data_IF_668027234595
#
_entry.id   IF_668027234595
#
_cell.length_a   1.000
_cell.length_b   1.000
_cell.length_c   1.000
_cell.angle_alpha   90.00
_cell.angle_beta   90.00
_cell.angle_gamma   90.00
#
_symmetry.space_group_name_H-M   'P 1'
#
loop_
_entity.id
_entity.type
_entity.pdbx_description
1 polymer ?
#
# COMPACT_ATOMS: atom_id res chain seq x y z
N UNK A 1 -14.83 -30.24 22.49
CA UNK A 1 -14.85 -28.99 23.48
C UNK A 1 -13.55 -28.74 23.89
N UNK A 2 -13.32 -27.57 24.74
CA UNK A 2 -11.92 -27.41 25.06
C UNK A 2 -12.27 -27.17 26.78
N UNK A 3 -10.64 -28.63 26.85
CA UNK A 3 -10.96 -29.25 28.62
C UNK A 3 -10.37 -27.94 29.24
N UNK A 4 -9.07 -28.06 29.03
CA UNK A 4 -8.12 -26.62 29.36
C UNK A 4 -8.55 -25.52 29.90
N UNK A 5 -8.56 -24.63 30.69
CA UNK A 5 -9.08 -23.27 30.97
C UNK A 5 -8.04 -22.45 29.73
N UNK A 6 -6.85 -22.16 29.00
CA UNK A 6 -6.25 -21.91 28.29
C UNK A 6 -7.01 -22.36 26.78
N UNK A 7 -7.97 -23.56 26.74
CA UNK A 7 -8.10 -23.52 25.65
C UNK A 7 -9.74 -22.97 25.12
N UNK A 8 -10.50 -23.16 26.55
CA UNK A 8 -11.81 -21.83 26.94
C UNK A 8 -11.68 -21.18 26.66
N UNK A 9 -10.45 -19.83 26.94
CA UNK A 9 -10.44 -18.72 26.79
C UNK A 9 -9.61 -18.78 24.97
N UNK A 10 -9.12 -19.58 24.26
CA UNK A 10 -8.78 -19.67 22.67
C UNK A 10 -10.01 -19.05 22.18
N UNK A 11 -11.01 -20.31 22.72
CA UNK A 11 -12.09 -20.64 22.04
C UNK A 11 -13.01 -19.23 21.77
N UNK A 12 -13.01 -18.54 22.77
CA UNK A 12 -13.70 -17.28 23.10
C UNK A 12 -13.36 -16.06 21.82
N UNK A 13 -12.15 -15.72 22.32
CA UNK A 13 -11.24 -15.04 21.91
C UNK A 13 -11.25 -15.44 20.08
N UNK A 14 -10.98 -16.71 19.46
CA UNK A 14 -11.36 -16.98 18.70
C UNK A 14 -12.78 -16.54 18.04
N UNK A 15 -13.29 -16.72 18.52
CA UNK A 15 -15.16 -16.90 17.76
C UNK A 15 -15.79 -15.14 17.75
N UNK A 16 -14.76 -14.15 19.25
CA UNK A 16 -15.19 -12.80 18.78
C UNK A 16 -14.38 -12.29 17.57
N UNK A 17 -12.97 -12.97 17.52
CA UNK A 17 -12.46 -12.04 16.56
C UNK A 17 -12.76 -12.78 15.11
N UNK A 18 -13.47 -13.82 15.07
CA UNK A 18 -13.64 -14.37 13.86
C UNK A 18 -14.90 -13.73 13.51
N UNK A 19 -16.29 -13.61 14.29
CA UNK A 19 -17.51 -12.58 14.04
C UNK A 19 -16.72 -11.20 13.49
N UNK A 20 -15.68 -10.52 14.18
CA UNK A 20 -15.15 -9.31 13.51
C UNK A 20 -15.18 -9.39 12.09
N UNK A 21 -14.09 -10.58 11.51
CA UNK A 21 -13.36 -10.78 10.56
C UNK A 21 -14.37 -11.20 9.40
N UNK A 22 -15.22 -11.95 9.69
CA UNK A 22 -16.30 -11.93 8.84
C UNK A 22 -17.06 -10.98 8.10
N UNK A 23 -17.67 -9.92 9.18
CA UNK A 23 -18.29 -8.65 8.70
C UNK A 23 -17.50 -7.89 8.11
N UNK A 24 -16.17 -8.08 8.27
CA UNK A 24 -15.05 -7.20 7.52
C UNK A 24 -14.79 -7.59 5.34
N UNK A 25 -14.50 -9.44 5.43
CA UNK A 25 -14.78 -9.92 4.50
C UNK A 25 -16.12 -10.43 4.08
N UNK A 26 -17.20 -10.29 4.09
CA UNK A 26 -18.47 -9.71 3.76
C UNK A 26 -18.41 -8.45 2.96
N UNK A 27 -18.39 -7.40 3.94
CA UNK A 27 -17.88 -5.63 3.08
C UNK A 27 -17.15 -5.64 1.79
N UNK A 28 -15.79 -6.28 2.18
CA UNK A 28 -14.92 -6.59 1.04
C UNK A 28 -15.55 -7.22 0.13
N UNK A 29 -16.18 -8.64 -0.12
CA UNK A 29 -16.66 -9.05 -1.24
C UNK A 29 -17.67 -8.25 -1.83
N UNK A 30 -18.83 -7.61 -1.04
CA UNK A 30 -19.70 -7.15 -1.76
C UNK A 30 -19.48 -5.87 -2.40
N UNK A 31 -18.34 -5.37 -1.66
CA UNK A 31 -17.73 -4.00 -2.66
C UNK A 31 -16.90 -4.57 -3.48
N UNK A 32 -16.41 -5.54 -3.89
CA UNK A 32 -15.99 -6.02 -5.31
C UNK A 32 -16.52 -6.23 -6.17
N UNK A 33 -17.71 -6.87 -5.61
CA UNK A 33 -18.55 -6.89 -6.55
C UNK A 33 -19.10 -5.63 -7.38
N UNK A 34 -19.63 -5.52 -6.38
CA UNK A 34 -20.89 -4.01 -6.73
C UNK A 34 -19.27 -2.64 -7.01
N UNK A 35 -18.50 -3.24 -7.79
CA UNK A 35 -17.34 -1.58 -7.76
C UNK A 35 -17.63 -1.03 -8.97
N UNK A 36 -18.03 0.47 -8.76
CA UNK A 36 -18.34 1.07 -9.94
C UNK A 36 -17.25 2.03 -10.25
N UNK A 37 -17.23 2.93 -10.92
CA UNK A 37 -16.18 4.07 -11.09
C UNK A 37 -16.37 4.91 -10.00
N UNK A 38 -17.51 5.38 -9.53
CA UNK A 38 -17.82 6.21 -8.35
C UNK A 38 -17.68 5.97 -6.89
N UNK A 39 -17.78 4.81 -7.08
CA UNK A 39 -17.70 3.98 -5.32
C UNK A 39 -15.96 3.22 -5.27
N UNK A 40 -15.18 3.42 -6.49
CA UNK A 40 -13.99 2.98 -6.33
C UNK A 40 -12.97 3.46 -5.11
N UNK A 41 -13.35 5.18 -4.77
CA UNK A 41 -12.20 5.37 -3.70
C UNK A 41 -13.19 4.22 -2.42
N UNK A 42 -14.14 4.61 -2.37
CA UNK A 42 -15.06 3.48 -1.06
C UNK A 42 -14.08 2.38 -0.74
N UNK A 43 -14.25 1.39 -2.13
CA UNK A 43 -13.99 0.06 -2.09
C UNK A 43 -12.39 -0.29 -1.76
N UNK A 44 -11.57 0.80 -2.47
CA UNK A 44 -9.75 1.20 -2.00
C UNK A 44 -9.97 1.53 -0.33
N UNK A 45 -10.52 2.24 0.03
CA UNK A 45 -10.42 2.09 1.64
C UNK A 45 -11.10 0.90 2.32
N UNK A 46 -12.12 0.38 1.85
CA UNK A 46 -12.10 -1.30 2.36
C UNK A 46 -11.48 -1.94 2.36
N UNK A 47 -10.65 -1.81 1.29
CA UNK A 47 -9.55 -2.87 0.93
C UNK A 47 -8.42 -2.82 2.31
N UNK A 48 -8.31 -1.34 2.28
CA UNK A 48 -6.99 -0.86 2.66
C UNK A 48 -6.87 -1.32 4.58
N UNK A 49 -8.24 -0.62 4.96
CA UNK A 49 -8.84 -1.57 5.66
C UNK A 49 -8.61 -2.88 6.25
N UNK A 50 -8.86 -3.92 5.59
CA UNK A 50 -8.66 -4.95 5.89
C UNK A 50 -7.68 -5.03 5.92
N UNK A 51 -6.47 -4.63 5.01
CA UNK A 51 -5.00 -4.93 5.51
C UNK A 51 -4.50 -4.40 6.66
N UNK A 52 -4.71 -3.32 6.81
CA UNK A 52 -4.16 -2.37 8.28
C UNK A 52 -4.84 -3.68 9.22
N UNK A 53 -5.94 -4.60 9.59
CA UNK A 53 -6.12 -4.64 10.72
C UNK A 53 -6.14 -6.80 9.88
N UNK A 54 -5.04 -6.66 9.41
CA UNK A 54 -4.54 -7.97 8.90
C UNK A 54 -5.26 -9.36 8.30
N UNK A 55 -6.65 -9.07 8.15
CA UNK A 55 -7.54 -10.06 7.89
C UNK A 55 -7.47 -10.27 6.09
N UNK A 56 -6.69 -9.46 5.05
CA UNK A 56 -6.32 -9.96 4.31
C UNK A 56 -4.65 -9.31 4.05
N UNK A 57 -3.64 -9.91 3.52
CA UNK A 57 -2.31 -9.46 3.35
C UNK A 57 -2.27 -8.51 2.78
N UNK A 58 -1.26 -7.81 2.51
CA UNK A 58 -1.11 -6.50 1.92
C UNK A 58 -0.60 -7.10 0.56
N UNK A 59 -0.17 -8.08 0.11
CA UNK A 59 0.48 -8.79 -1.19
C UNK A 59 -1.10 -9.11 -2.15
N UNK A 60 -2.22 -9.52 -1.58
CA UNK A 60 -3.48 -9.57 -1.30
C UNK A 60 -4.03 -8.42 -2.00
N UNK A 61 -4.07 -7.69 -0.76
CA UNK A 61 -4.83 -6.06 -0.75
C UNK A 61 -4.35 -5.36 -2.34
N UNK A 62 -2.97 -5.00 -2.31
CA UNK A 62 -2.32 -4.65 -4.20
C UNK A 62 -2.49 -5.38 -4.93
N UNK A 63 -2.50 -6.64 -5.18
CA UNK A 63 -3.45 -7.29 -5.83
C UNK A 63 -4.94 -7.18 -6.59
N UNK A 64 -5.65 -7.12 -5.34
CA UNK A 64 -7.15 -6.87 -5.51
C UNK A 64 -7.24 -5.23 -6.14
N UNK A 65 -6.52 -4.22 -5.86
CA UNK A 65 -6.34 -2.71 -6.38
C UNK A 65 -6.10 -2.74 -7.79
N UNK A 66 -5.10 -4.03 -7.97
CA UNK A 66 -4.66 -3.62 -9.46
C UNK A 66 -5.47 -4.52 -10.01
N UNK A 67 -6.48 -5.20 -9.80
CA UNK A 67 -7.42 -6.45 -10.45
C UNK A 67 -8.65 -5.02 -10.30
N UNK A 68 -9.03 -4.11 -9.66
CA UNK A 68 -9.85 -3.42 -9.59
C UNK A 68 -9.81 -2.42 -10.52
N UNK A 69 -8.72 -1.58 -10.28
CA UNK A 69 -8.13 -0.74 -11.85
C UNK A 69 -7.79 -1.11 -12.91
N UNK A 70 -7.70 -2.64 -13.41
CA UNK A 70 -8.12 -3.31 -14.68
C UNK A 70 -9.06 -3.25 -15.41
N UNK A 71 -9.84 -3.85 -14.62
CA UNK A 71 -11.43 -4.20 -14.87
C UNK A 71 -12.04 -2.71 -14.87
N UNK A 72 -11.92 -1.93 -14.44
CA UNK A 72 -12.35 -0.47 -14.67
C UNK A 72 -12.15 0.50 -15.56
N UNK A 73 -10.91 0.03 -16.07
CA UNK A 73 -9.88 0.86 -16.97
C UNK A 73 -10.02 0.16 -18.16
N UNK A 74 -10.84 -1.42 -18.82
CA UNK A 74 -10.95 -1.61 -20.17
C UNK A 74 -12.08 -1.33 -20.29
N UNK A 75 -13.30 -0.68 -19.59
CA UNK A 75 -14.31 0.06 -20.18
C UNK A 75 -14.25 1.63 -21.33
N UNK A 76 -12.88 2.07 -20.97
CA UNK A 76 -12.73 2.91 -22.24
C UNK A 76 -10.99 2.80 -22.94
N UNK A 77 -10.33 2.25 -23.67
CA UNK A 77 -9.03 2.88 -24.06
C UNK A 77 -9.66 4.32 -25.14
N UNK A 78 -9.91 5.28 -24.65
CA UNK A 78 -9.47 6.42 -25.63
C UNK A 78 -8.10 6.64 -26.06
N UNK A 79 -7.34 6.17 -27.28
CA UNK A 79 -5.78 6.43 -27.24
C UNK A 79 -5.23 7.98 -27.03
N UNK A 80 -4.30 7.22 -25.62
CA UNK A 80 -3.58 8.53 -24.98
C UNK A 80 -2.32 8.38 -25.87
N UNK A 81 -2.40 9.17 -26.78
CA UNK A 81 -0.94 10.28 -27.45
C UNK A 81 -0.15 10.23 -26.25
N UNK A 82 1.13 9.48 -26.13
CA UNK A 82 2.36 9.50 -25.94
C UNK A 82 2.50 10.96 -25.87
N UNK A 83 2.69 12.08 -24.76
CA UNK A 83 3.05 12.79 -24.70
C UNK A 83 4.46 12.47 -23.41
N UNK A 84 5.70 12.23 -24.43
CA UNK A 84 7.40 12.25 -23.93
C UNK A 84 7.52 13.87 -23.73
N UNK A 85 7.90 14.17 -22.24
CA UNK A 85 8.37 15.00 -21.65
C UNK A 85 9.57 15.34 -21.83
N UNK A 86 9.84 15.34 -22.78
CA UNK A 86 11.52 16.22 -22.93
C UNK A 86 11.80 17.59 -22.79
N UNK A 87 11.96 17.96 -21.96
CA UNK A 87 12.11 19.48 -21.35
C UNK A 87 13.63 19.86 -21.35
N UNK A 88 13.60 20.64 -22.30
CA UNK A 88 15.27 20.86 -22.64
C UNK A 88 16.02 21.77 -21.98
N UNK A 89 17.27 21.40 -21.95
CA UNK A 89 18.32 22.48 -21.83
C UNK A 89 18.11 23.82 -21.86
N UNK A 90 18.46 24.77 -20.36
CA UNK A 90 18.93 25.50 -20.17
C UNK A 90 20.51 25.74 -20.31
N UNK A 91 21.12 25.51 -21.18
CA UNK A 91 22.89 26.00 -21.11
C UNK A 91 23.41 27.48 -21.44
N UNK A 92 23.76 28.09 -19.97
CA UNK A 92 25.09 28.68 -20.08
C UNK A 92 25.51 28.19 -18.66
N UNK A 93 27.11 27.70 -18.89
CA UNK A 93 27.98 27.79 -18.19
C UNK A 93 29.52 28.86 -17.97
N UNK A 94 30.02 29.25 -17.11
CA UNK A 94 31.42 28.50 -17.28
C UNK A 94 32.04 27.87 -15.50
N UNK A 95 32.89 27.09 -16.36
CA UNK A 95 33.39 26.13 -15.10
C UNK A 95 34.81 26.75 -15.05
N UNK A 96 35.09 27.14 -12.76
CA UNK A 96 36.38 27.48 -12.31
C UNK A 96 36.36 25.87 -11.32
N UNK A 97 37.49 25.51 -11.56
CA UNK A 97 38.47 25.06 -10.77
C UNK A 97 38.78 25.60 -9.67
N UNK A 98 38.65 24.96 -8.67
CA UNK A 98 39.62 25.50 -7.22
C UNK A 98 39.44 24.07 -5.94
N UNK A 99 40.68 23.67 -6.24
CA UNK A 99 40.72 22.87 -4.51
C UNK A 99 41.74 23.33 -3.81
N UNK A 100 40.97 23.42 -2.64
CA UNK A 100 41.54 23.40 -1.12
C UNK A 100 41.07 22.66 -0.28
N UNK A 101 41.65 21.33 0.24
CA UNK A 101 42.81 20.76 1.19
C UNK A 101 42.00 21.18 2.44
N UNK A 102 42.60 20.14 3.30
CA UNK A 102 42.55 19.60 4.59
C UNK A 102 41.45 20.30 5.97
N UNK A 103 41.40 19.65 6.62
CA UNK A 103 41.60 18.98 8.11
C UNK A 103 40.26 18.10 8.90
N UNK A 104 41.04 16.59 9.07
CA UNK A 104 40.39 15.86 9.72
C UNK A 104 40.50 16.64 11.13
N UNK A 105 39.39 16.25 12.01
CA UNK A 105 39.65 16.67 13.35
C UNK A 105 39.24 15.42 13.91
N UNK A 106 40.31 14.38 14.37
CA UNK A 106 40.08 13.52 15.27
C UNK A 106 40.40 13.89 16.62
N UNK A 107 39.76 13.66 17.50
CA UNK A 107 40.04 13.36 19.42
C UNK A 107 39.46 12.43 19.86
N UNK A 108 40.56 11.56 19.66
CA UNK A 108 41.23 10.82 20.65
C UNK A 108 40.35 10.41 21.88
N UNK A 109 40.47 9.16 21.92
CA UNK A 109 40.27 8.29 22.84
C UNK A 109 41.43 8.08 23.98
N UNK A 110 41.75 8.69 25.14
CA UNK A 110 42.61 8.22 26.26
C UNK A 110 41.62 8.12 27.97
N UNK A 111 42.55 7.12 28.26
CA UNK A 111 42.49 6.38 29.45
C UNK A 111 41.00 5.55 30.16
#
# INVERSE_FOLDING_TARGET
>A
MPITKSAKKSLRVSQTKQAHNTKIRIALEIGLKKATKETFSGVVSIIDKAAKRHVIHKNKAARLKSQLVKRLAITKPEPRATKTQTVAKTKSSPKTKVKKTVTKKATAKKA
#
